data_IF_346403345936
#
_entry.id   IF_346403345936
#
_cell.length_a   1.000
_cell.length_b   1.000
_cell.length_c   1.000
_cell.angle_alpha   90.00
_cell.angle_beta   90.00
_cell.angle_gamma   90.00
#
_symmetry.space_group_name_H-M   'P 1'
#
loop_
_entity.id
_entity.type
_entity.pdbx_description
1 polymer ?
#
# COMPACT_ATOMS: atom_id res chain seq x y z
N UNK A 1 16.83 6.09 -6.64
CA UNK A 1 15.30 5.60 -6.64
C UNK A 1 14.78 6.53 -6.10
N UNK A 2 13.62 7.28 -6.98
CA UNK A 2 13.42 8.06 -6.03
C UNK A 2 11.24 7.94 -5.70
N UNK A 3 11.26 7.23 -4.30
CA UNK A 3 9.69 6.99 -4.35
C UNK A 3 8.67 7.62 -4.00
N UNK A 4 7.76 8.13 -4.93
CA UNK A 4 6.40 8.99 -4.49
C UNK A 4 5.13 8.69 -4.36
N UNK A 5 5.00 8.58 -2.81
CA UNK A 5 3.96 8.69 -2.30
C UNK A 5 2.43 9.69 -2.93
N UNK A 6 1.29 9.24 -3.88
CA UNK A 6 0.18 9.72 -3.76
C UNK A 6 -0.55 9.59 -2.52
N UNK A 7 -1.37 10.65 -1.91
CA UNK A 7 -2.05 10.87 -0.66
C UNK A 7 -3.46 11.75 -0.85
N UNK A 8 -4.17 11.02 -0.12
CA UNK A 8 -5.75 11.72 0.20
C UNK A 8 -5.44 12.74 1.58
N UNK A 9 -6.52 13.87 1.52
CA UNK A 9 -6.59 14.28 3.25
C UNK A 9 -7.04 13.19 4.23
N UNK A 10 -6.56 12.99 5.30
CA UNK A 10 -7.06 12.14 6.32
C UNK A 10 -7.45 10.84 6.29
N UNK A 11 -6.63 10.45 5.52
CA UNK A 11 -6.09 8.75 4.90
C UNK A 11 -5.30 8.49 5.41
N UNK A 12 -5.89 7.62 6.52
CA UNK A 12 -5.54 6.29 8.05
C UNK A 12 -4.12 5.61 6.89
N UNK A 13 -4.95 4.89 5.54
CA UNK A 13 -3.81 4.25 5.09
C UNK A 13 -2.58 4.67 4.60
N UNK A 14 -2.67 6.06 4.25
CA UNK A 14 -1.77 6.70 3.90
C UNK A 14 -0.76 7.46 4.65
N UNK A 15 -1.46 7.55 6.63
CA UNK A 15 -0.69 7.78 7.46
C UNK A 15 0.51 6.21 7.75
N UNK A 16 -0.51 4.98 7.55
CA UNK A 16 0.02 4.16 7.92
C UNK A 16 1.68 3.68 7.25
N UNK A 17 1.61 4.38 5.86
CA UNK A 17 2.73 3.95 4.83
C UNK A 17 3.46 5.04 5.04
N UNK A 18 3.38 6.19 5.44
CA UNK A 18 4.08 7.12 5.88
C UNK A 18 5.11 7.02 6.85
N UNK A 19 4.03 6.36 7.95
CA UNK A 19 4.74 5.62 9.26
C UNK A 19 6.14 4.63 9.21
N UNK A 20 5.86 3.78 7.61
CA UNK A 20 6.15 2.95 7.75
C UNK A 20 7.63 3.14 7.02
N UNK A 21 7.71 4.57 6.12
CA UNK A 21 8.92 5.11 5.22
C UNK A 21 9.70 6.09 6.15
N UNK A 22 9.29 6.15 7.22
CA UNK A 22 10.23 6.87 7.76
C UNK A 22 10.66 6.14 9.20
N UNK A 23 9.91 4.93 9.95
CA UNK A 23 10.79 4.19 10.90
C UNK A 23 11.57 3.59 10.10
N UNK A 24 12.12 3.13 8.62
CA UNK A 24 12.72 2.97 7.96
C UNK A 24 13.70 3.46 7.41
N UNK A 25 13.73 4.84 7.72
CA UNK A 25 14.60 5.98 6.92
C UNK A 25 14.47 6.03 5.28
N UNK A 26 13.49 5.31 5.09
CA UNK A 26 13.22 5.60 3.43
C UNK A 26 12.99 7.13 3.12
N UNK A 27 13.77 7.67 2.05
CA UNK A 27 13.30 8.82 1.35
C UNK A 27 12.15 8.86 0.69
N UNK A 28 11.09 9.45 0.50
CA UNK A 28 9.96 9.91 -0.61
C UNK A 28 9.71 11.03 -0.51
N UNK A 29 9.33 11.40 -1.57
CA UNK A 29 8.42 13.06 -2.38
C UNK A 29 6.71 12.28 -2.21
N UNK A 30 5.94 13.42 -1.57
CA UNK A 30 4.61 13.10 -1.11
C UNK A 30 3.71 14.12 -2.13
N UNK A 31 2.73 13.50 -2.88
CA UNK A 31 2.05 14.38 -3.59
C UNK A 31 0.55 14.21 -3.09
N UNK A 32 0.04 15.33 -2.94
CA UNK A 32 -2.12 15.26 -2.75
C UNK A 32 -2.48 15.11 -3.24
N UNK A 33 -3.89 14.55 -3.82
CA UNK A 33 -4.02 14.58 -4.94
C UNK A 33 -5.17 15.82 -4.76
N UNK A 34 -5.51 16.37 -3.98
CA UNK A 34 -6.06 17.82 -3.57
C UNK A 34 -5.54 18.73 -3.85
N UNK A 35 -4.33 19.07 -2.95
CA UNK A 35 -3.52 19.52 -2.84
C UNK A 35 -2.30 19.98 -3.87
N UNK A 36 -2.03 18.90 -4.61
CA UNK A 36 -0.81 19.13 -5.70
C UNK A 36 -2.26 18.45 -7.01
N UNK A 37 -3.12 19.21 -6.62
CA UNK A 37 -3.87 18.33 -8.18
C UNK A 37 -3.82 18.35 -9.86
N UNK A 38 -2.74 19.54 -9.92
CA UNK A 38 -1.75 19.25 -11.41
C UNK A 38 -1.11 17.97 -11.32
N UNK A 39 -0.10 17.85 -10.16
CA UNK A 39 0.71 16.67 -10.42
C UNK A 39 0.53 15.46 -10.35
N UNK A 40 -0.71 15.15 -9.87
CA UNK A 40 -1.56 14.04 -9.37
C UNK A 40 -2.30 13.82 -10.86
N UNK A 41 -2.98 14.89 -11.04
CA UNK A 41 -3.95 14.58 -12.70
C UNK A 41 -2.77 14.17 -13.82
N UNK A 42 -1.38 14.62 -13.94
CA UNK A 42 -0.51 14.42 -14.70
C UNK A 42 -0.06 12.55 -14.64
N UNK A 43 -0.09 12.36 -13.18
CA UNK A 43 0.39 11.23 -12.64
C UNK A 43 -0.57 10.02 -13.32
N UNK A 44 -1.87 10.56 -12.79
CA UNK A 44 -2.83 9.38 -12.91
C UNK A 44 -3.25 9.25 -14.45
N UNK A 45 -3.54 10.22 -15.01
CA UNK A 45 -3.56 10.16 -16.92
C UNK A 45 -2.58 9.39 -17.67
N UNK A 46 -1.16 9.47 -17.18
CA UNK A 46 -0.35 8.85 -17.77
C UNK A 46 -0.32 7.24 -17.21
N UNK A 47 -0.59 7.30 -15.84
CA UNK A 47 -0.63 5.54 -15.29
C UNK A 47 -2.21 4.80 -15.30
N UNK A 48 -2.97 5.36 -15.73
CA UNK A 48 -4.58 5.35 -15.71
C UNK A 48 -5.08 3.77 -15.55
N UNK A 49 -4.21 3.03 -16.72
CA UNK A 49 -4.38 1.64 -16.62
C UNK A 49 -3.74 0.57 -15.90
N UNK A 50 -2.80 1.13 -15.23
CA UNK A 50 -2.27 0.96 -14.05
C UNK A 50 -3.10 0.99 -12.56
N UNK A 51 -3.70 1.96 -12.66
CA UNK A 51 -4.40 2.36 -11.19
C UNK A 51 -5.62 1.81 -11.13
N UNK A 52 -6.00 1.34 -10.30
CA UNK A 52 -7.57 0.84 -10.23
C UNK A 52 -8.58 1.72 -9.27
N UNK A 53 -9.49 1.58 -9.77
CA UNK A 53 -10.18 2.41 -9.47
C UNK A 53 -11.68 1.63 -9.33
N UNK A 54 -13.06 2.50 -7.83
CA UNK A 54 -13.87 1.57 -7.62
C UNK A 54 -14.83 2.73 -7.71
N UNK A 55 -16.21 3.00 -7.50
CA UNK A 55 -17.01 3.62 -7.87
C UNK A 55 -16.93 4.92 -7.09
N UNK A 56 -16.10 4.71 -5.81
CA UNK A 56 -15.86 5.86 -5.07
C UNK A 56 -14.78 6.35 -4.87
N UNK A 57 -13.92 6.19 -6.54
CA UNK A 57 -12.58 6.65 -7.13
C UNK A 57 -11.31 5.64 -6.88
N UNK A 58 -10.11 6.64 -6.53
CA UNK A 58 -9.13 5.84 -6.31
C UNK A 58 -8.58 5.51 -5.62
N UNK A 59 -8.45 4.25 -5.48
CA UNK A 59 -7.55 4.23 -3.32
C UNK A 59 -6.68 4.47 -3.15
N UNK A 60 -6.22 5.12 -2.31
CA UNK A 60 -4.83 5.61 -1.84
C UNK A 60 -4.66 4.80 -0.68
N UNK A 61 -3.34 4.39 -0.44
CA UNK A 61 -2.14 5.55 -1.04
C UNK A 61 -1.77 4.88 -2.58
N UNK A 62 -1.12 5.43 -2.85
CA UNK A 62 -0.16 4.86 -4.27
C UNK A 62 1.11 5.35 -3.79
N UNK A 63 2.08 4.46 -4.33
CA UNK A 63 3.42 4.14 -4.37
C UNK A 63 3.75 4.13 -5.41
N UNK A 64 4.56 4.72 -6.09
CA UNK A 64 5.55 4.97 -7.36
C UNK A 64 7.21 4.99 -7.22
N UNK A 65 7.82 3.85 -7.81
CA UNK A 65 9.13 4.16 -7.35
C UNK A 65 9.67 4.43 -8.78
N UNK A 66 9.47 4.82 -9.37
CA UNK A 66 9.68 5.15 -11.40
C UNK A 66 9.42 4.00 -11.87
N UNK A 67 9.47 2.44 -11.52
CA UNK A 67 9.61 1.57 -12.30
C UNK A 67 8.20 0.68 -11.66
N UNK A 68 7.71 0.51 -10.48
CA UNK A 68 6.46 0.07 -10.28
C UNK A 68 5.35 1.09 -9.47
N UNK A 69 4.66 0.53 -9.80
CA UNK A 69 3.17 1.46 -8.86
C UNK A 69 2.56 0.30 -8.33
N UNK A 70 2.48 0.52 -6.97
CA UNK A 70 1.42 -0.14 -5.75
C UNK A 70 0.42 0.32 -5.50
N UNK A 71 -0.39 -0.05 -5.10
CA UNK A 71 -1.80 0.56 -4.77
C UNK A 71 -2.71 -0.19 -2.91
N UNK A 72 -2.74 0.77 -2.20
CA UNK A 72 -2.88 0.70 -0.92
C UNK A 72 -1.98 -0.04 0.00
N UNK A 73 -2.84 0.54 1.06
CA UNK A 73 -1.87 0.45 2.57
C UNK A 73 -0.50 -1.22 2.22
N UNK A 74 -1.47 -1.95 1.91
CA UNK A 74 -1.31 -3.56 2.20
C UNK A 74 -0.09 -3.82 1.41
N UNK A 75 -0.71 -4.07 -0.23
CA UNK A 75 0.34 -3.82 -1.33
C UNK A 75 1.94 -3.27 -1.36
N UNK A 76 1.82 -1.67 -0.61
CA UNK A 76 2.72 -0.51 -0.81
C UNK A 76 3.83 -1.51 0.18
N UNK A 77 3.06 -1.86 1.46
CA UNK A 77 3.96 -1.70 2.65
C UNK A 77 4.91 -3.30 2.29
N UNK A 78 3.67 -4.53 1.67
CA UNK A 78 4.52 -5.52 0.82
C UNK A 78 5.55 -5.52 0.21
N UNK A 79 5.51 -4.72 -0.92
CA UNK A 79 6.33 -4.02 -1.85
C UNK A 79 7.86 -3.34 -1.18
N UNK A 80 7.57 -2.78 -0.22
CA UNK A 80 8.67 -2.07 0.27
C UNK A 80 9.36 -2.83 1.39
N UNK A 81 9.18 -4.37 1.70
CA UNK A 81 9.65 -5.24 3.01
C UNK A 81 10.38 -6.21 1.38
N UNK A 82 9.60 -6.79 0.58
CA UNK A 82 10.16 -7.37 -0.10
C UNK A 82 10.11 -7.73 -1.67
N UNK A 83 10.08 -6.41 -2.27
CA UNK A 83 10.00 -6.68 -3.51
C UNK A 83 8.62 -7.60 -4.03
N UNK A 84 8.70 -7.78 -5.08
CA UNK A 84 7.14 -8.72 -5.32
C UNK A 84 7.49 -10.11 -4.77
N UNK A 85 7.92 -10.50 -4.07
CA UNK A 85 8.30 -11.62 -3.45
C UNK A 85 6.91 -12.31 -2.36
N UNK A 86 6.26 -11.10 -1.88
CA UNK A 86 5.14 -11.03 -0.97
C UNK A 86 3.21 -11.42 -2.09
N UNK A 87 3.95 -10.98 -3.61
CA UNK A 87 2.57 -11.19 -3.96
C UNK A 87 1.24 -12.14 -3.94
N UNK A 88 2.38 -13.35 -3.92
CA UNK A 88 1.30 -14.66 -3.44
C UNK A 88 0.47 -14.47 -2.58
N UNK A 89 0.91 -13.95 -1.46
CA UNK A 89 -0.18 -13.38 -0.06
C UNK A 89 -0.66 -12.68 0.04
N UNK A 90 -0.11 -11.70 -0.51
CA UNK A 90 -0.96 -9.86 -0.78
C UNK A 90 -1.00 -9.52 -1.93
N UNK A 91 -2.57 -9.10 -1.76
CA UNK A 91 -3.37 -8.29 -2.77
C UNK A 91 -4.28 -7.47 -2.25
N UNK A 92 -4.51 -6.68 -3.00
CA UNK A 92 -5.65 -5.36 -2.80
C UNK A 92 -6.74 -5.98 -1.40
N UNK A 93 -7.00 -4.81 -0.65
CA UNK A 93 -7.58 -4.75 0.26
C UNK A 93 -9.45 -4.43 -0.87
N UNK A 94 -10.15 -5.71 -0.55
CA UNK A 94 -11.61 -5.18 -0.68
C UNK A 94 -12.39 -4.68 0.18
N UNK A 95 -11.88 -4.32 1.91
CA UNK A 95 -12.72 -4.16 3.04
C UNK A 95 -12.22 -2.17 2.68
N UNK A 96 -13.48 -1.83 3.56
CA UNK A 96 -13.09 -0.32 3.53
C UNK A 96 -13.30 -0.30 5.29
N UNK A 97 -13.54 1.14 5.30
CA UNK A 97 -13.98 1.41 6.93
C UNK A 97 -13.11 1.21 8.13
N UNK A 98 -11.73 1.28 8.16
CA UNK A 98 -10.77 0.77 9.00
C UNK A 98 -10.80 -0.55 9.21
N UNK A 99 -11.31 -1.59 8.52
CA UNK A 99 -10.75 -3.07 7.84
C UNK A 99 -9.30 -3.44 6.57
N UNK A 100 -8.95 -4.01 6.60
CA UNK A 100 -8.39 -4.09 5.43
C UNK A 100 -8.09 -6.11 5.64
N UNK A 101 -8.56 -6.55 4.32
CA UNK A 101 -8.36 -7.77 3.68
C UNK A 101 -6.89 -7.89 2.25
N UNK A 102 -7.24 -9.16 1.97
CA UNK A 102 -6.01 -9.22 0.81
C UNK A 102 -5.17 -9.87 1.61
N UNK A 103 -4.80 -10.58 2.76
CA UNK A 103 -3.69 -11.33 3.32
C UNK A 103 -3.96 -12.69 3.64
N UNK A 104 -3.05 -13.64 2.84
CA UNK A 104 -3.18 -15.08 2.43
C UNK A 104 -2.18 -15.35 3.55
N UNK A 105 -2.25 -15.91 4.92
CA UNK A 105 -0.90 -16.52 5.37
C UNK A 105 -0.76 -17.73 5.00
N UNK A 106 -1.45 -18.77 4.50
CA UNK A 106 -1.27 -20.08 3.70
C UNK A 106 -0.41 -19.44 2.56
N UNK A 107 -0.22 -18.66 1.69
CA UNK A 107 0.58 -18.31 0.86
C UNK A 107 1.69 -17.98 0.53
N UNK A 108 1.87 -17.51 1.97
CA UNK A 108 3.37 -16.76 2.26
C UNK A 108 4.46 -17.94 1.89
N UNK A 109 5.52 -17.26 0.85
CA UNK A 109 6.76 -17.94 0.71
C UNK A 109 7.66 -18.06 2.03
N UNK A 110 7.89 -19.60 2.39
CA UNK A 110 8.45 -19.90 3.75
C UNK A 110 9.74 -18.74 3.94
N UNK A 111 10.15 -18.52 3.03
CA UNK A 111 11.78 -17.37 3.28
C UNK A 111 11.03 -16.23 3.52
N UNK A 112 9.88 -15.70 3.78
CA UNK A 112 9.68 -14.65 4.06
C UNK A 112 8.42 -14.35 4.66
N UNK A 113 8.43 -14.93 5.77
CA UNK A 113 7.25 -15.19 7.14
C UNK A 113 7.51 -13.84 7.99
N UNK A 114 8.81 -13.27 8.02
CA UNK A 114 9.26 -12.48 8.85
C UNK A 114 8.60 -10.72 8.08
N UNK A 115 9.07 -11.19 6.88
CA UNK A 115 8.46 -9.89 6.45
C UNK A 115 6.87 -10.09 6.25
N UNK A 116 6.00 -11.03 5.60
CA UNK A 116 4.71 -10.75 6.29
C UNK A 116 4.25 -10.64 7.92
N UNK A 117 4.69 -11.37 8.84
CA UNK A 117 4.60 -10.68 10.12
C UNK A 117 4.85 -9.07 10.44
N UNK A 118 5.98 -8.97 9.87
CA UNK A 118 5.96 -7.51 10.28
C UNK A 118 5.02 -6.51 9.21
N UNK A 119 4.75 -6.98 8.07
CA UNK A 119 3.32 -6.52 7.18
C UNK A 119 2.03 -6.42 8.27
N UNK A 120 1.63 -7.56 8.90
CA UNK A 120 0.44 -7.95 9.30
C UNK A 120 0.87 -6.85 10.50
N UNK A 121 1.63 -6.72 11.33
CA UNK A 121 1.90 -6.01 12.58
C UNK A 121 2.20 -4.80 12.31
N UNK A 122 2.16 -4.21 11.73
CA UNK A 122 2.66 -2.36 11.40
C UNK A 122 1.47 -2.04 11.01
N UNK A 123 0.25 -2.63 10.09
CA UNK A 123 -1.12 -2.09 9.59
C UNK A 123 -1.89 -2.65 10.79
N UNK A 124 -1.96 -3.50 11.71
CA UNK A 124 -2.63 -3.35 12.69
C UNK A 124 -1.94 -2.22 14.32
N UNK A 125 -1.00 -2.00 14.14
CA UNK A 125 -0.43 -0.56 14.70
C UNK A 125 -0.60 0.44 14.34
N UNK A 126 -1.10 0.79 13.52
CA UNK A 126 -1.85 1.71 12.33
C UNK A 126 -3.08 2.48 12.48
N UNK A 127 -3.92 1.23 13.45
CA UNK A 127 -4.90 0.99 13.78
C UNK A 127 -6.35 0.29 12.12
N UNK A 128 -5.87 -0.42 12.14
CA UNK A 128 -6.76 -1.27 11.55
C UNK A 128 -6.71 -2.19 11.79
N UNK A 129 -7.92 -2.67 11.74
CA UNK A 129 -8.14 -4.27 11.98
C UNK A 129 -8.00 -5.32 10.89
N UNK A 130 -7.15 -5.89 10.69
CA UNK A 130 -6.68 -7.31 10.18
C UNK A 130 -7.28 -8.35 10.11
N UNK A 131 -7.66 -8.59 8.18
CA UNK A 131 -8.70 -9.87 8.25
C UNK A 131 -7.25 -10.57 7.47
N UNK A 132 -6.98 -11.66 8.20
CA UNK A 132 -6.14 -12.81 7.88
C UNK A 132 -6.92 -13.89 7.29
N UNK A 133 -6.86 -14.67 5.76
CA UNK A 133 -7.26 -15.90 5.54
C UNK A 133 -6.02 -17.01 5.29
N UNK A 134 -6.54 -18.03 6.03
CA UNK A 134 -5.77 -19.40 5.79
C UNK A 134 -7.03 -20.91 5.56
N UNK A 135 -5.95 -21.36 4.72
CA UNK A 135 -6.89 -22.73 4.30
C UNK A 135 -7.24 -23.91 5.40
N UNK A 136 -7.90 -23.70 6.96
CA UNK A 136 -7.94 -24.19 8.03
C UNK A 136 -9.63 -23.70 7.69
#
# INVERSE_FOLDING_TARGET
MSITLYTAPDCLRCRIVKAFLKERGIEYGVIDFKADAQEFNTFYRANRKRIYRNPEGVEFPLCDDGEVIKQGSGEVVAYLLAGHALEPAVTRSELLHGWISGLYASQCPADREDDFVTLVTHLAKGGLSVLLRADG
#
